data_IF_401118375631
#
_entry.id   IF_401118375631
#
_cell.length_a   1.000
_cell.length_b   1.000
_cell.length_c   1.000
_cell.angle_alpha   90.00
_cell.angle_beta   90.00
_cell.angle_gamma   90.00
#
_symmetry.space_group_name_H-M   'P 1'
#
loop_
_entity.id
_entity.type
_entity.pdbx_description
1 polymer ?
#
# COMPACT_ATOMS: atom_id res chain seq x y z
N UNK A 1 0.72 -3.44 10.72
CA UNK A 1 0.97 -4.13 9.41
C UNK A 1 0.01 -3.89 8.31
N UNK A 2 0.48 -4.13 7.27
CA UNK A 2 -0.08 -4.03 5.97
C UNK A 2 -0.25 -5.33 5.22
N UNK A 3 -1.50 -5.33 4.48
CA UNK A 3 -1.61 -6.18 3.64
C UNK A 3 -2.12 -5.87 1.63
N UNK A 4 -1.49 -6.38 1.08
CA UNK A 4 -1.87 -6.38 -0.18
C UNK A 4 -2.54 -7.48 -1.06
N UNK A 5 -3.55 -7.23 -2.02
CA UNK A 5 -4.19 -8.08 -2.63
C UNK A 5 -3.72 -7.83 -4.22
N UNK A 6 -3.17 -8.31 -5.33
CA UNK A 6 -3.36 -8.47 -6.55
C UNK A 6 -4.40 -8.88 -7.28
N UNK A 7 -4.75 -8.75 -7.86
CA UNK A 7 -5.53 -9.09 -9.22
C UNK A 7 -5.36 -9.29 -10.26
N UNK A 8 -5.68 -9.68 -11.53
CA UNK A 8 -5.05 -10.18 -12.83
C UNK A 8 -6.98 -10.42 -13.44
N UNK A 9 -7.70 -9.30 -13.50
CA UNK A 9 -8.96 -9.43 -14.42
C UNK A 9 -8.84 -9.82 -15.69
N UNK A 10 -9.69 -10.53 -16.55
CA UNK A 10 -9.67 -11.69 -17.74
C UNK A 10 -9.79 -10.27 -18.29
N UNK A 11 -8.94 -9.82 -19.66
CA UNK A 11 -8.88 -8.45 -20.21
C UNK A 11 -8.85 -8.55 -22.04
N UNK A 12 -10.09 -7.84 -22.56
CA UNK A 12 -9.54 -7.34 -23.86
C UNK A 12 -9.02 -5.35 -23.75
N UNK A 13 -9.32 -5.09 -22.68
CA UNK A 13 -8.67 -3.67 -22.72
C UNK A 13 -8.15 -3.14 -21.77
N UNK A 14 -7.19 -2.76 -20.89
CA UNK A 14 -6.67 -2.41 -19.64
C UNK A 14 -5.53 -2.91 -18.70
N UNK A 15 -5.03 -2.27 -18.02
CA UNK A 15 -3.86 -2.08 -17.21
C UNK A 15 -3.55 -3.60 -16.57
N UNK A 16 -2.85 -4.67 -16.82
CA UNK A 16 -3.22 -5.79 -16.81
C UNK A 16 -3.13 -6.61 -14.56
N UNK A 17 -2.72 -5.80 -13.99
CA UNK A 17 -3.04 -5.70 -12.50
C UNK A 17 -3.83 -5.06 -12.16
N UNK A 18 -4.97 -5.04 -10.78
CA UNK A 18 -5.23 -3.73 -9.91
C UNK A 18 -4.71 -4.69 -8.70
N UNK A 19 -3.88 -3.44 -7.77
CA UNK A 19 -3.35 -3.93 -6.51
C UNK A 19 -4.29 -3.04 -5.27
N UNK A 20 -4.49 -3.50 -4.44
CA UNK A 20 -5.76 -3.38 -3.54
C UNK A 20 -4.74 -3.01 -1.78
N UNK A 21 -4.20 -2.15 -1.62
CA UNK A 21 -3.55 -2.14 0.04
C UNK A 21 -4.76 -1.65 1.31
N UNK A 22 -3.87 -1.91 2.67
CA UNK A 22 -4.83 -2.00 3.55
C UNK A 22 -3.73 -2.51 4.47
N UNK A 23 -3.74 -1.15 5.56
CA UNK A 23 -3.24 -1.06 6.84
C UNK A 23 -4.29 -1.16 7.76
N UNK A 24 -3.02 -1.44 9.07
CA UNK A 24 -4.50 -2.03 9.99
C UNK A 24 -4.24 -1.17 11.65
N UNK A 25 -3.08 -0.24 11.14
CA UNK A 25 -2.50 0.67 12.01
C UNK A 25 -2.80 2.02 11.69
N UNK A 26 -3.14 3.23 12.32
CA UNK A 26 -3.26 4.16 11.92
C UNK A 26 -1.85 4.99 11.05
N UNK A 27 -0.51 4.48 12.32
CA UNK A 27 0.37 4.97 11.75
C UNK A 27 1.34 5.12 10.58
N UNK A 28 0.59 3.94 9.57
CA UNK A 28 0.71 3.35 8.15
C UNK A 28 -0.19 4.52 7.08
N UNK A 29 0.33 5.13 6.76
CA UNK A 29 -0.50 5.56 5.01
C UNK A 29 0.03 5.22 3.63
N UNK A 30 -0.64 4.25 3.63
CA UNK A 30 -0.95 3.21 1.98
C UNK A 30 -1.07 4.30 1.68
N UNK A 31 -2.24 5.15 1.16
CA UNK A 31 -2.28 5.68 0.00
C UNK A 31 -0.95 6.52 -0.41
N UNK A 32 -0.28 6.67 0.46
CA UNK A 32 1.49 7.38 -0.50
C UNK A 32 2.24 6.31 -1.14
N UNK A 33 1.85 5.06 -0.60
CA UNK A 33 2.38 4.13 -1.51
C UNK A 33 1.50 3.82 -2.97
N UNK A 34 0.60 4.51 -2.86
CA UNK A 34 -0.14 3.98 -4.32
C UNK A 34 -0.39 5.41 -5.22
N UNK A 35 0.04 6.28 -4.31
CA UNK A 35 0.29 7.61 -5.16
C UNK A 35 1.64 7.72 -5.96
N UNK A 36 2.67 6.92 -5.43
CA UNK A 36 3.72 6.34 -5.99
C UNK A 36 3.71 6.00 -6.94
N UNK A 37 2.74 4.93 -7.66
CA UNK A 37 2.02 4.27 -8.65
C UNK A 37 1.16 4.35 -9.82
N UNK A 38 0.80 5.96 -8.78
CA UNK A 38 -0.81 6.82 -10.22
C UNK A 38 -1.96 6.44 -9.82
N UNK A 39 -1.95 5.86 -8.63
CA UNK A 39 -2.97 5.36 -8.05
C UNK A 39 -3.38 6.52 -6.94
N UNK A 40 -4.20 5.55 -5.88
CA UNK A 40 -4.96 6.76 -4.71
C UNK A 40 -5.99 6.04 -3.74
N UNK A 41 -6.39 7.18 -2.60
CA UNK A 41 -7.07 6.14 -1.90
C UNK A 41 -6.52 7.02 -0.24
N UNK A 42 -7.33 6.31 0.81
CA UNK A 42 -6.95 6.94 2.02
C UNK A 42 -5.78 6.07 2.82
N UNK A 43 -5.40 6.10 4.20
CA UNK A 43 -4.42 6.06 4.92
C UNK A 43 -4.64 5.19 5.20
N UNK A 44 -5.47 4.34 5.87
CA UNK A 44 -5.99 2.74 5.80
C UNK A 44 -6.56 2.01 4.78
N UNK A 45 -6.55 2.77 3.38
CA UNK A 45 -7.28 1.79 2.22
C UNK A 45 -6.96 2.67 0.76
N UNK A 46 -6.07 1.67 -0.17
CA UNK A 46 -5.91 2.73 -1.13
C UNK A 46 -5.46 1.41 -2.20
N UNK A 47 -5.03 2.21 -3.30
CA UNK A 47 -5.20 1.00 -4.44
C UNK A 47 -4.19 1.79 -5.96
N UNK A 48 -3.98 0.88 -6.93
CA UNK A 48 -3.28 1.15 -8.18
C UNK A 48 -3.66 0.25 -9.29
N UNK A 49 -3.16 0.67 -10.45
CA UNK A 49 -3.52 -0.16 -11.74
C UNK A 49 -2.01 -0.36 -12.02
N UNK A 50 -1.62 -1.36 -12.90
CA UNK A 50 -0.48 -1.57 -13.29
C UNK A 50 -0.20 -2.57 -14.12
N UNK A 51 0.72 -2.70 -14.84
CA UNK A 51 0.83 -3.47 -16.23
C UNK A 51 2.16 -4.41 -15.43
N UNK A 52 2.96 -3.74 -15.04
CA UNK A 52 4.29 -4.14 -13.74
C UNK A 52 4.10 -6.10 -14.12
N UNK A 53 4.64 -6.74 -13.32
CA UNK A 53 4.72 -8.02 -13.15
C UNK A 53 4.42 -8.42 -12.02
N UNK A 54 3.84 -9.45 -11.35
CA UNK A 54 3.84 -9.44 -9.35
C UNK A 54 4.92 -9.64 -9.17
N UNK A 55 6.04 -9.89 -9.60
CA UNK A 55 7.74 -9.78 -8.52
C UNK A 55 7.52 -8.51 -8.72
N UNK A 56 7.55 -7.94 -9.77
CA UNK A 56 7.74 -6.22 -9.29
C UNK A 56 7.31 -5.32 -8.90
N UNK A 57 5.51 -5.70 -8.55
CA UNK A 57 4.92 -5.44 -7.67
C UNK A 57 5.15 -5.37 -5.95
N UNK A 58 5.65 -6.92 -5.88
CA UNK A 58 5.91 -7.34 -4.62
C UNK A 58 7.32 -6.80 -3.90
N UNK A 59 7.79 -6.29 -5.04
CA UNK A 59 9.35 -6.26 -4.93
C UNK A 59 9.22 -4.61 -4.47
N UNK A 60 8.04 -3.32 -5.13
CA UNK A 60 7.74 -2.40 -5.37
C UNK A 60 7.06 -2.36 -3.64
N UNK A 61 6.55 -2.97 -3.31
CA UNK A 61 5.30 -3.08 -2.11
C UNK A 61 6.37 -2.98 -0.95
N UNK A 62 7.61 -4.32 -1.11
CA UNK A 62 8.32 -4.28 -0.20
C UNK A 62 9.30 -3.23 0.19
N UNK A 63 9.91 -2.58 -0.90
CA UNK A 63 10.74 -1.23 -1.17
C UNK A 63 9.97 -0.08 -0.15
N UNK A 64 8.84 0.23 -0.22
CA UNK A 64 8.28 1.36 -0.04
C UNK A 64 7.05 0.92 1.41
N UNK A 65 7.03 0.08 1.80
CA UNK A 65 6.50 -0.44 2.66
C UNK A 65 7.85 0.02 4.19
N UNK A 66 8.91 -0.71 3.65
CA UNK A 66 10.57 -0.68 4.28
C UNK A 66 10.46 1.02 4.82
N UNK A 67 10.42 1.77 3.75
CA UNK A 67 10.44 2.99 3.46
C UNK A 67 9.65 3.70 4.47
N UNK A 68 8.06 3.55 4.74
CA UNK A 68 7.36 3.51 5.45
C UNK A 68 7.60 3.42 6.87
N UNK A 69 7.90 2.51 7.21
CA UNK A 69 8.57 1.67 8.67
C UNK A 69 9.31 2.42 9.18
N UNK A 70 10.74 3.23 8.56
CA UNK A 70 11.65 3.77 9.00
C UNK A 70 11.25 5.44 9.08
N UNK A 71 10.34 5.90 8.33
CA UNK A 71 9.40 7.24 8.52
C UNK A 71 8.60 7.10 9.77
N UNK A 72 7.95 6.17 9.85
CA UNK A 72 7.15 6.15 11.34
C UNK A 72 7.02 5.78 12.72
N UNK A 73 8.60 5.10 12.73
CA UNK A 73 8.43 5.78 14.16
C UNK A 73 8.81 6.32 15.21
N UNK A 74 7.72 6.96 15.00
CA UNK A 74 6.99 7.55 16.45
C UNK A 74 6.62 6.28 17.67
N UNK A 75 7.36 7.08 18.86
CA UNK A 75 6.78 5.96 19.97
C UNK A 75 5.78 6.00 20.27
N UNK A 76 4.89 4.89 20.66
CA UNK A 76 3.46 4.30 20.67
C UNK A 76 2.88 5.30 21.60
N UNK A 77 2.24 6.53 21.63
CA UNK A 77 1.10 7.17 22.29
C UNK A 77 1.21 6.41 23.36
N UNK A 78 1.41 6.31 24.39
CA UNK A 78 0.62 5.92 25.68
C UNK A 78 -0.54 6.44 26.00
N UNK A 79 -1.10 5.75 26.08
CA UNK A 79 -2.86 5.99 26.50
C UNK A 79 -2.83 7.06 27.78
N UNK A 80 -3.25 8.09 27.87
CA UNK A 80 -3.77 8.43 28.92
C UNK A 80 -4.84 8.08 29.58
N UNK A 81 -4.87 7.40 30.62
CA UNK A 81 -5.69 7.23 31.87
C UNK A 81 -6.13 8.31 32.62
N UNK A 82 -7.02 8.71 32.25
CA UNK A 82 -8.07 9.84 33.08
C UNK A 82 -8.90 9.33 33.79
#
# INVERSE_FOLDING_TARGET
DMAALIREPPRDDGPTRKVSLRASADEFDVSAIARKSGGGGHRQAAGFSTDASVEDVVRFLQREFVALAGNGASPPAGKSEA
#
